data_IF_242094272056
#
_entry.id   IF_242094272056
#
_cell.length_a   1.000
_cell.length_b   1.000
_cell.length_c   1.000
_cell.angle_alpha   90.00
_cell.angle_beta   90.00
_cell.angle_gamma   90.00
#
_symmetry.space_group_name_H-M   'P 1'
#
loop_
_entity.id
_entity.type
_entity.pdbx_description
1 polymer ?
#
# COMPACT_ATOMS: atom_id res chain seq x y z
N UNK A 1 -4.07 27.88 -22.37
CA UNK A 1 -3.88 27.10 -20.56
C UNK A 1 -4.46 25.80 -20.78
N UNK A 2 -4.14 25.01 -20.60
CA UNK A 2 -4.91 23.75 -20.90
C UNK A 2 -5.22 23.44 -19.71
N UNK A 3 -6.14 23.16 -19.03
CA UNK A 3 -6.69 22.37 -17.83
C UNK A 3 -6.75 21.29 -17.32
N UNK A 4 -5.60 21.30 -16.49
CA UNK A 4 -5.60 20.27 -16.02
C UNK A 4 -6.77 19.60 -15.01
N UNK A 5 -7.51 18.46 -15.41
CA UNK A 5 -8.60 17.90 -15.08
C UNK A 5 -7.89 17.30 -13.79
N UNK A 6 -8.57 17.42 -12.57
CA UNK A 6 -8.35 16.86 -11.63
C UNK A 6 -8.43 15.61 -11.03
N UNK A 7 -7.61 14.49 -11.11
CA UNK A 7 -7.66 12.63 -11.54
C UNK A 7 -9.02 12.69 -10.22
N UNK A 8 -8.81 13.71 -8.75
CA UNK A 8 -9.87 13.82 -7.60
C UNK A 8 -11.04 13.95 -7.80
N UNK A 9 -12.19 13.47 -7.97
CA UNK A 9 -13.25 14.66 -8.11
C UNK A 9 -14.31 14.39 -7.17
N UNK A 10 -13.46 14.87 -5.81
CA UNK A 10 -13.95 14.61 -4.54
C UNK A 10 -13.39 15.88 -4.10
N UNK A 11 -12.62 17.03 -4.37
CA UNK A 11 -12.13 18.02 -3.69
C UNK A 11 -12.19 19.22 -4.30
N UNK A 12 -12.45 20.02 -3.32
CA UNK A 12 -12.96 21.43 -4.07
C UNK A 12 -12.04 22.76 -3.22
N UNK A 13 -11.95 23.64 -4.46
CA UNK A 13 -10.91 24.61 -3.93
C UNK A 13 -11.27 25.44 -2.31
N UNK A 14 -12.56 25.69 -2.26
CA UNK A 14 -13.19 25.78 -1.08
C UNK A 14 -13.62 25.24 0.41
N UNK A 15 -12.57 24.20 0.24
CA UNK A 15 -12.92 22.89 1.68
C UNK A 15 -11.45 23.61 1.96
N UNK A 16 -11.58 23.16 3.50
CA UNK A 16 -10.22 23.01 4.15
C UNK A 16 -9.16 22.44 4.11
N UNK A 17 -7.70 22.68 3.87
CA UNK A 17 -6.82 21.77 3.85
C UNK A 17 -6.80 20.62 4.11
N UNK A 18 -7.37 20.47 5.73
CA UNK A 18 -7.43 19.41 6.38
C UNK A 18 -8.63 18.56 5.64
N UNK A 19 -9.84 18.95 5.15
CA UNK A 19 -10.61 18.05 4.84
C UNK A 19 -10.72 17.50 3.43
N UNK A 20 -9.59 18.13 2.42
CA UNK A 20 -8.87 17.45 1.53
C UNK A 20 -7.92 16.59 1.93
N UNK A 21 -7.22 17.29 2.43
CA UNK A 21 -6.05 16.30 3.05
C UNK A 21 -6.87 14.34 3.69
N UNK A 22 -7.75 14.83 4.14
CA UNK A 22 -8.17 13.39 5.12
C UNK A 22 -8.77 12.79 3.68
N UNK A 23 -9.93 13.19 3.09
CA UNK A 23 -10.32 12.69 1.74
C UNK A 23 -9.44 12.24 0.90
N UNK A 24 -8.33 12.83 0.43
CA UNK A 24 -6.98 11.98 -0.02
C UNK A 24 -6.36 10.77 0.66
N UNK A 25 -6.15 11.22 1.85
CA UNK A 25 -6.04 9.97 2.58
C UNK A 25 -6.56 8.71 2.98
N UNK A 26 -8.10 8.61 2.83
CA UNK A 26 -8.76 8.25 2.77
C UNK A 26 -9.03 7.45 1.61
N UNK A 27 -8.99 7.81 0.26
CA UNK A 27 -9.26 7.52 -0.87
C UNK A 27 -8.16 6.58 -1.57
N UNK A 28 -7.11 6.79 -1.19
CA UNK A 28 -5.49 6.24 -1.05
C UNK A 28 -5.56 4.89 -0.10
N UNK A 29 -6.07 5.14 0.93
CA UNK A 29 -5.91 4.15 1.99
C UNK A 29 -6.94 2.74 1.72
N UNK A 30 -8.12 3.36 1.43
CA UNK A 30 -9.30 2.42 0.67
C UNK A 30 -9.16 1.52 -0.46
N UNK A 31 -8.43 2.60 -1.47
CA UNK A 31 -7.99 1.83 -2.62
C UNK A 31 -6.38 0.86 -2.59
N UNK A 32 -5.46 1.11 -1.44
CA UNK A 32 -5.02 0.38 -0.96
C UNK A 32 -5.33 -1.27 -0.27
N UNK A 33 -6.14 -1.03 0.47
CA UNK A 33 -6.68 -1.85 0.97
C UNK A 33 -7.58 -2.79 0.02
N UNK A 34 -8.71 -2.55 -1.23
CA UNK A 34 -9.06 -3.16 -1.96
C UNK A 34 -8.29 -3.82 -3.04
N UNK A 35 -6.88 -4.26 -2.23
CA UNK A 35 -5.75 -5.17 -3.14
C UNK A 35 -5.54 -6.06 -1.76
N UNK A 36 -5.90 -5.91 -0.78
CA UNK A 36 -5.49 -6.82 -0.05
C UNK A 36 -6.10 -8.60 -0.01
N UNK A 37 -7.13 -8.50 0.21
CA UNK A 37 -7.57 -9.98 -0.58
C UNK A 37 -6.83 -10.80 -1.29
N UNK A 38 -6.54 -10.20 -2.25
CA UNK A 38 -6.06 -10.71 -3.82
C UNK A 38 -4.23 -11.15 -3.37
N UNK A 39 -3.82 -9.88 -2.77
CA UNK A 39 -2.17 -10.08 -1.86
C UNK A 39 -2.07 -11.17 -1.26
N UNK A 40 -3.39 -11.58 -0.04
CA UNK A 40 -3.42 -12.49 0.65
C UNK A 40 -3.58 -13.47 0.09
N UNK A 41 -4.60 -13.85 -0.69
CA UNK A 41 -4.27 -14.94 -1.76
C UNK A 41 -3.15 -15.34 -2.96
N UNK A 42 -2.81 -14.61 -3.39
CA UNK A 42 -1.38 -14.14 -4.09
C UNK A 42 -0.98 -14.95 -5.55
N UNK A 43 -2.38 -15.47 -5.97
CA UNK A 43 -2.63 -15.98 -7.19
C UNK A 43 -1.92 -14.82 -8.68
N UNK A 44 -2.53 -14.05 -8.19
CA UNK A 44 -1.63 -12.64 -8.82
C UNK A 44 -0.65 -11.65 -8.35
N UNK A 45 0.32 -11.96 -8.46
CA UNK A 45 1.33 -10.96 -8.46
C UNK A 45 1.09 -9.82 -8.35
N UNK A 46 0.38 -9.07 -8.49
CA UNK A 46 -0.06 -8.10 -9.40
C UNK A 46 -1.08 -6.91 -8.25
N UNK A 47 -1.61 -8.08 -7.35
CA UNK A 47 -2.30 -7.51 -6.18
C UNK A 47 -1.12 -7.01 -5.22
N UNK A 48 0.10 -7.49 -4.75
CA UNK A 48 1.36 -6.83 -3.91
C UNK A 48 1.96 -5.89 -4.68
N UNK A 49 2.12 -5.76 -5.93
CA UNK A 49 2.61 -4.15 -6.94
C UNK A 49 1.35 -3.47 -6.50
N UNK A 50 0.31 -3.11 -7.00
CA UNK A 50 -0.73 -2.54 -6.57
C UNK A 50 -0.71 -2.04 -5.23
N UNK A 51 -0.87 -2.90 -4.42
CA UNK A 51 -1.01 -2.33 -3.12
C UNK A 51 -0.31 -1.71 -2.32
N UNK A 52 1.58 -2.08 -2.94
CA UNK A 52 2.80 -1.66 -2.75
C UNK A 52 2.68 -0.11 -3.53
N UNK A 53 2.66 -0.12 -4.71
CA UNK A 53 2.57 1.23 -5.27
C UNK A 53 1.52 2.09 -4.80
N UNK A 54 0.41 1.68 -4.26
CA UNK A 54 -0.89 2.79 -3.77
C UNK A 54 -0.05 3.11 -2.26
N UNK A 55 0.26 2.13 -1.33
CA UNK A 55 0.73 2.22 0.29
C UNK A 55 1.79 3.45 0.11
N UNK A 56 2.62 3.44 -1.37
CA UNK A 56 3.62 4.54 -1.13
C UNK A 56 2.81 6.01 -1.32
N UNK A 57 1.90 5.64 -2.49
CA UNK A 57 1.52 6.93 -2.84
C UNK A 57 0.77 7.29 -1.26
N UNK A 58 -0.02 7.13 -0.83
CA UNK A 58 -0.52 7.10 0.81
C UNK A 58 0.43 7.54 1.30
N UNK A 59 1.73 7.05 1.74
CA UNK A 59 2.15 7.73 2.61
C UNK A 59 2.98 9.04 2.41
N UNK A 60 3.43 9.29 1.01
CA UNK A 60 3.70 10.90 0.03
C UNK A 60 2.36 11.73 0.89
N UNK A 61 0.94 11.26 1.20
CA UNK A 61 -0.08 12.05 1.07
C UNK A 61 -0.09 12.34 2.03
N UNK A 62 0.31 11.06 3.32
CA UNK A 62 0.30 11.60 4.87
C UNK A 62 1.63 12.54 5.20
N UNK A 63 2.81 11.96 4.39
CA UNK A 63 3.82 12.85 5.27
C UNK A 63 3.60 14.86 4.36
N UNK A 64 2.74 14.63 3.22
CA UNK A 64 2.53 16.57 2.74
C UNK A 64 1.51 16.93 3.89
N UNK A 65 0.70 16.24 4.38
CA UNK A 65 -0.16 17.05 5.06
C UNK A 65 -0.11 16.36 6.42
N UNK A 66 1.22 16.17 7.04
CA UNK A 66 1.25 16.07 8.42
C UNK A 66 0.62 16.80 8.92
N UNK A 67 1.25 18.16 9.23
CA UNK A 67 1.26 19.22 10.27
C UNK A 67 -0.59 19.67 10.07
N UNK A 68 -1.55 19.31 9.24
CA UNK A 68 -2.87 19.17 9.28
C UNK A 68 -3.35 18.47 10.66
N UNK A 69 -2.33 17.25 11.27
CA UNK A 69 -3.14 16.67 12.14
C UNK A 69 -2.73 16.41 13.37
N UNK A 70 -2.89 16.68 14.78
CA UNK A 70 -2.40 15.97 15.76
C UNK A 70 -1.05 14.78 15.56
N UNK A 71 0.07 15.71 16.36
CA UNK A 71 1.36 14.52 16.44
C UNK A 71 1.31 12.52 16.37
N UNK A 72 0.63 12.93 17.52
CA UNK A 72 0.34 11.44 17.99
C UNK A 72 -0.34 10.71 17.62
N UNK A 73 -1.57 10.48 17.69
CA UNK A 73 -2.55 9.83 16.61
C UNK A 73 -2.23 9.72 15.40
N UNK A 74 -1.80 10.80 14.43
CA UNK A 74 -1.19 10.69 13.39
C UNK A 74 -0.13 9.44 13.20
N UNK A 75 0.84 9.73 13.64
CA UNK A 75 2.09 9.14 13.74
C UNK A 75 1.98 7.46 13.96
N UNK A 76 0.89 7.15 14.70
CA UNK A 76 0.57 5.95 15.06
C UNK A 76 0.04 4.77 13.52
N UNK A 77 -1.16 5.80 12.70
CA UNK A 77 -1.45 5.15 11.93
C UNK A 77 -0.78 5.49 10.49
N UNK A 78 0.52 6.22 10.94
CA UNK A 78 1.45 6.34 9.56
C UNK A 78 2.18 5.24 9.79
N UNK A 79 2.88 4.93 10.94
CA UNK A 79 3.77 3.84 11.15
C UNK A 79 3.45 2.48 11.27
N UNK A 80 1.71 2.12 10.94
CA UNK A 80 1.25 0.95 10.72
C UNK A 80 1.00 1.21 9.24
N UNK A 81 1.07 1.83 8.50
CA UNK A 81 0.85 2.12 7.12
C UNK A 81 2.32 1.64 6.50
N UNK A 82 3.32 2.17 7.39
CA UNK A 82 4.82 1.88 6.66
C UNK A 82 4.99 0.26 7.20
N UNK A 83 4.66 -0.03 8.49
CA UNK A 83 4.73 -1.52 8.19
C UNK A 83 3.87 -2.54 6.95
N UNK A 84 2.89 -2.39 7.04
CA UNK A 84 2.29 -2.24 5.96
C UNK A 84 3.68 -2.65 4.01
N UNK A 85 3.67 -1.40 4.59
CA UNK A 85 4.53 -0.81 2.61
C UNK A 85 5.83 -1.82 2.94
N UNK A 86 6.42 -1.97 4.15
CA UNK A 86 7.90 -2.93 4.31
C UNK A 86 7.54 -4.11 3.91
N UNK A 87 6.53 -4.97 4.46
CA UNK A 87 6.54 -6.70 4.71
C UNK A 87 6.36 -6.83 3.17
N UNK A 88 5.52 -5.96 2.00
CA UNK A 88 5.48 -6.19 0.90
C UNK A 88 6.60 -6.07 -0.09
N UNK A 89 7.77 -5.21 0.37
CA UNK A 89 8.77 -4.92 -0.02
C UNK A 89 9.77 -6.21 -0.44
N UNK A 90 9.60 -7.36 0.30
CA UNK A 90 10.81 -8.77 -0.34
C UNK A 90 9.77 -9.38 -1.01
N UNK A 91 8.77 -9.70 -0.97
CA UNK A 91 7.88 -10.31 -1.78
C UNK A 91 7.81 -9.55 -3.02
N UNK A 92 7.66 -8.68 -3.07
CA UNK A 92 7.89 -7.81 -4.67
C UNK A 92 9.29 -7.80 -5.47
N UNK A 93 9.82 -7.92 -4.76
CA UNK A 93 11.80 -7.80 -5.07
C UNK A 93 12.13 -9.31 -5.59
N UNK A 94 11.30 -10.53 -5.24
CA UNK A 94 11.29 -11.68 -5.34
C UNK A 94 10.26 -11.87 -6.68
N UNK A 95 8.88 -11.47 -6.48
CA UNK A 95 8.42 -11.42 -7.78
C UNK A 95 8.87 -10.92 -8.87
N UNK A 96 9.31 -9.88 -8.96
CA UNK A 96 9.99 -8.24 -9.89
C UNK A 96 11.41 -9.79 -10.67
N UNK A 97 12.27 -10.30 -9.64
CA UNK A 97 13.48 -11.44 -10.17
C UNK A 97 12.57 -12.63 -10.73
N UNK A 98 12.07 -13.81 -10.07
CA UNK A 98 11.27 -14.36 -10.70
C UNK A 98 10.77 -14.02 -12.30
N UNK A 99 9.54 -12.91 -12.39
CA UNK A 99 9.54 -12.70 -13.75
C UNK A 99 10.35 -12.38 -14.56
N UNK A 100 11.85 -12.08 -14.49
CA UNK A 100 12.88 -11.47 -14.88
C UNK A 100 13.68 -13.31 -15.81
N UNK A 101 13.65 -13.75 -14.93
CA UNK A 101 14.51 -15.05 -15.35
C UNK A 101 13.66 -15.80 -16.42
N UNK A 102 11.82 -16.15 -16.07
CA UNK A 102 11.22 -16.42 -16.80
C UNK A 102 10.99 -15.96 -18.19
N UNK A 103 11.17 -14.61 -18.21
CA UNK A 103 11.28 -13.95 -19.80
C UNK A 103 12.69 -14.17 -20.36
N UNK A 104 13.76 -14.62 -19.54
CA UNK A 104 15.32 -14.95 -20.05
C UNK A 104 15.22 -16.13 -20.47
N UNK A 105 14.87 -16.91 -19.68
CA UNK A 105 15.36 -18.64 -19.53
C UNK A 105 14.79 -19.36 -21.20
N UNK A 106 14.00 -18.72 -21.71
CA UNK A 106 13.74 -19.69 -23.18
C UNK A 106 15.09 -18.98 -24.11
N UNK A 107 16.05 -18.13 -24.05
CA UNK A 107 17.12 -17.69 -24.54
C UNK A 107 18.11 -18.21 -24.49
N UNK A 108 18.38 -18.71 -23.69
CA UNK A 108 19.34 -20.05 -23.08
C UNK A 108 19.63 -21.30 -23.63
N UNK A 109 21.18 -22.02 -23.36
CA UNK A 109 21.20 -22.78 -23.67
C UNK A 109 20.20 -23.92 -22.74
N UNK A 110 20.22 -25.03 -23.21
CA UNK A 110 19.40 -26.04 -22.24
C UNK A 110 19.97 -26.54 -20.88
N UNK A 111 21.12 -26.24 -20.84
CA UNK A 111 21.67 -26.80 -19.83
C UNK A 111 21.77 -25.31 -18.95
N UNK A 112 21.95 -24.49 -19.26
CA UNK A 112 21.66 -23.47 -18.41
C UNK A 112 19.98 -22.94 -18.18
N UNK A 113 19.35 -23.44 -19.13
CA UNK A 113 17.80 -23.30 -18.83
C UNK A 113 17.52 -24.16 -17.52
N UNK A 114 18.22 -25.76 -17.55
CA UNK A 114 17.86 -26.69 -16.47
C UNK A 114 18.44 -25.82 -15.44
N UNK A 115 19.25 -24.77 -14.79
CA UNK A 115 19.77 -24.61 -13.76
C UNK A 115 18.89 -22.82 -13.32
N UNK A 116 18.74 -22.71 -14.16
CA UNK A 116 17.76 -21.63 -14.75
C UNK A 116 15.96 -21.73 -13.43
N UNK A 117 15.64 -23.49 -14.34
CA UNK A 117 14.37 -23.58 -13.64
C UNK A 117 14.77 -23.63 -12.01
N UNK A 118 15.74 -24.73 -12.07
CA UNK A 118 16.06 -25.37 -10.19
C UNK A 118 15.85 -23.33 -9.14
N UNK A 119 16.63 -22.43 -10.01
CA UNK A 119 16.57 -21.38 -8.92
C UNK A 119 15.45 -20.51 -9.25
N UNK A 120 14.13 -20.69 -10.21
CA UNK A 120 13.44 -19.92 -10.10
C UNK A 120 12.20 -21.03 -9.07
N UNK A 121 12.38 -22.14 -8.71
CA UNK A 121 11.67 -22.53 -8.03
C UNK A 121 12.64 -22.91 -6.21
N UNK A 122 13.86 -22.41 -6.19
CA UNK A 122 14.41 -22.11 -4.54
C UNK A 122 13.37 -20.84 -4.85
N UNK A 123 13.46 -19.46 -5.45
CA UNK A 123 12.73 -18.38 -5.06
C UNK A 123 11.52 -18.01 -5.09
N UNK A 124 10.83 -19.06 -5.66
CA UNK A 124 9.26 -19.45 -5.16
C UNK A 124 9.06 -19.76 -4.23
N UNK A 125 10.05 -20.23 -3.61
CA UNK A 125 10.06 -21.24 -2.17
C UNK A 125 10.65 -19.62 -0.79
N UNK A 126 11.48 -18.92 -1.49
CA UNK A 126 12.24 -17.54 -0.86
C UNK A 126 10.79 -16.93 -0.90
N UNK A 127 9.99 -16.43 -1.70
CA UNK A 127 8.73 -15.92 -1.99
C UNK A 127 7.74 -16.06 -1.04
N UNK A 128 7.31 -17.68 -0.86
CA UNK A 128 6.49 -18.00 0.14
C UNK A 128 6.84 -17.67 1.79
N UNK A 129 7.98 -17.84 2.11
CA UNK A 129 9.15 -17.10 3.18
C UNK A 129 8.86 -16.13 3.61
N UNK A 130 9.00 -15.14 2.60
CA UNK A 130 9.00 -13.91 2.60
C UNK A 130 7.68 -12.83 2.33
N UNK A 131 6.21 -13.71 2.24
CA UNK A 131 4.94 -13.55 2.69
C UNK A 131 4.86 -13.90 4.05
N UNK A 132 4.90 -14.55 4.73
CA UNK A 132 4.70 -14.31 6.00
C UNK A 132 4.38 -13.61 6.45
N UNK A 133 5.91 -12.94 6.82
CA UNK A 133 5.30 -11.70 7.80
C UNK A 133 4.11 -10.31 7.36
N UNK A 134 3.67 -10.77 5.85
CA UNK A 134 3.41 -9.90 5.44
C UNK A 134 1.60 -10.26 5.64
N UNK A 135 1.37 -11.78 5.79
CA UNK A 135 -0.11 -12.37 6.31
C UNK A 135 0.07 -12.66 7.55
N UNK A 136 1.03 -12.34 8.62
CA UNK A 136 0.81 -12.37 9.99
C UNK A 136 0.48 -10.83 9.99
N UNK A 137 1.24 -9.50 9.62
CA UNK A 137 0.62 -8.13 10.06
C UNK A 137 -1.00 -7.83 9.21
N UNK A 138 -0.99 -8.85 8.29
CA UNK A 138 -2.78 -8.50 7.86
C UNK A 138 -3.50 -9.08 9.07
N UNK A 139 -3.36 -10.70 9.24
CA UNK A 139 -4.23 -10.90 10.30
C UNK A 139 -4.02 -9.92 11.56
N UNK A 140 -3.09 -9.08 12.14
CA UNK A 140 -2.86 -8.17 13.41
C UNK A 140 -3.72 -7.01 13.09
N UNK A 141 -3.89 -6.38 11.70
CA UNK A 141 -4.74 -5.85 11.32
C UNK A 141 -6.29 -5.99 11.34
N UNK A 142 -6.88 -6.93 11.03
CA UNK A 142 -7.91 -7.56 11.43
C UNK A 142 -8.29 -7.65 12.50
N UNK A 143 -7.67 -8.43 13.78
CA UNK A 143 -7.67 -8.39 15.32
C UNK A 143 -8.19 -7.18 15.84
N UNK A 144 -6.96 -6.20 15.09
CA UNK A 144 -6.93 -4.97 15.66
C UNK A 144 -8.05 -3.68 15.34
N UNK A 145 -8.92 -4.27 14.30
CA UNK A 145 -9.97 -3.66 14.26
C UNK A 145 -9.46 -2.14 12.95
N UNK A 146 -7.49 -2.23 12.60
CA UNK A 146 -7.27 -1.10 12.34
C UNK A 146 -7.80 -0.51 11.20
N UNK A 147 -8.33 -1.30 10.09
CA UNK A 147 -8.98 -0.51 9.30
C UNK A 147 -10.41 0.58 9.91
N UNK A 148 -11.33 0.16 10.41
CA UNK A 148 -12.20 1.00 10.66
C UNK A 148 -11.87 2.49 11.64
N UNK A 149 -10.56 1.86 12.73
CA UNK A 149 -10.04 2.92 13.28
C UNK A 149 -9.18 4.08 12.58
N UNK A 150 -8.70 3.60 11.77
CA UNK A 150 -8.08 4.58 10.33
C UNK A 150 -9.15 5.26 9.25
N UNK A 151 -10.22 4.27 9.37
CA UNK A 151 -11.27 5.48 8.39
C UNK A 151 -11.54 6.03 9.47
N UNK A 152 -12.21 6.01 10.80
CA UNK A 152 -12.90 6.80 11.87
C UNK A 152 -12.00 8.06 12.10
N UNK A 153 -10.80 7.82 12.24
CA UNK A 153 -9.87 9.10 12.37
C UNK A 153 -9.69 9.76 11.36
N UNK A 154 -9.90 9.74 9.85
CA UNK A 154 -9.68 10.83 8.93
C UNK A 154 -10.99 10.94 8.41
N UNK A 155 -11.23 9.79 8.22
CA UNK A 155 -13.16 10.38 7.66
C UNK A 155 -13.68 11.53 8.68
N UNK A 156 -13.46 11.48 10.12
CA UNK A 156 -14.31 12.86 11.08
C UNK A 156 -15.38 13.05 10.57
N UNK A 157 -16.63 12.70 11.64
CA UNK A 157 -17.47 13.38 11.51
C UNK A 157 -16.57 15.18 12.55
N UNK A 158 -17.08 15.71 12.16
CA UNK A 158 -16.63 17.16 11.58
C UNK A 158 -16.31 18.11 13.27
N UNK A 159 -15.78 17.75 13.79
CA UNK A 159 -15.58 18.79 15.07
C UNK A 159 -14.65 19.89 14.37
N UNK A 160 -15.46 20.48 13.77
CA UNK A 160 -14.87 22.15 13.35
C UNK A 160 -15.11 22.54 14.81
N UNK A 161 -13.46 23.32 15.04
CA UNK A 161 -13.51 24.07 16.45
C UNK A 161 -14.53 24.88 16.49
N UNK A 162 -14.98 24.86 17.94
CA UNK A 162 -16.00 26.04 18.19
C UNK A 162 -15.62 27.22 17.82
N UNK A 163 -15.63 28.24 16.62
CA UNK A 163 -15.72 29.80 16.75
C UNK A 163 -16.70 30.19 17.80
N UNK A 164 -16.24 30.56 18.80
CA UNK A 164 -17.00 31.22 19.51
C UNK A 164 -16.91 31.47 20.96
N UNK A 165 -15.64 32.44 20.93
CA UNK A 165 -16.42 33.89 22.05
C UNK A 165 -14.58 34.24 21.65
#
# INVERSE_FOLDING_TARGET
METIKPKTKRVSPDETLETCARRIIVDYFRKMMSYKEGAEDGTDIEFVHDMRVTSRRLRAAMDNFADCFRERPFKKHYKKVKAITRTMGSVRDLDVLIARFQREVNTLSEVEQTDIHRLIEHLQHEREVARKPMLTLFAELEESDFETKFLKFFDGESVLPDVGA
#
